data_IF_124509079480
#
_entry.id   IF_124509079480
#
_cell.length_a   1.000
_cell.length_b   1.000
_cell.length_c   1.000
_cell.angle_alpha   90.00
_cell.angle_beta   90.00
_cell.angle_gamma   90.00
#
_symmetry.space_group_name_H-M   'P 1'
#
loop_
_entity.id
_entity.type
_entity.pdbx_description
1 polymer ?
#
# COMPACT_ATOMS: atom_id res chain seq x y z
N UNK A 1 1.78 -10.53 -24.65
CA UNK A 1 0.86 -10.93 -23.93
C UNK A 1 -0.41 -10.32 -24.74
N UNK A 2 -1.16 -11.20 -25.60
CA UNK A 2 -2.78 -10.12 -26.30
C UNK A 2 -3.84 -10.88 -25.17
N UNK A 3 -4.21 -9.71 -24.34
CA UNK A 3 -5.55 -10.05 -24.06
C UNK A 3 -6.61 -8.67 -24.17
N UNK A 4 -7.43 -8.96 -25.15
CA UNK A 4 -8.35 -7.40 -25.62
C UNK A 4 -9.30 -8.58 -26.36
N UNK A 5 -9.79 -9.36 -26.55
CA UNK A 5 -10.84 -9.97 -27.45
C UNK A 5 -12.21 -10.68 -26.80
N UNK A 6 -12.14 -10.07 -25.75
CA UNK A 6 -13.39 -10.07 -24.61
C UNK A 6 -13.57 -8.86 -24.44
N UNK A 7 -14.25 -8.22 -24.46
CA UNK A 7 -14.58 -6.41 -23.94
C UNK A 7 -14.75 -6.56 -22.30
N UNK A 8 -14.46 -7.85 -21.76
CA UNK A 8 -14.11 -7.64 -19.84
C UNK A 8 -12.96 -7.28 -19.89
N UNK A 9 -12.42 -6.04 -18.83
CA UNK A 9 -11.48 -5.63 -18.56
C UNK A 9 -10.69 -6.76 -17.35
N UNK A 10 -9.67 -7.21 -17.16
CA UNK A 10 -8.81 -8.20 -16.42
C UNK A 10 -9.46 -7.55 -15.10
N UNK A 11 -9.73 -8.56 -14.00
CA UNK A 11 -9.74 -8.27 -12.57
C UNK A 11 -8.56 -7.23 -12.38
N UNK A 12 -8.43 -6.33 -11.70
CA UNK A 12 -7.84 -5.59 -11.15
C UNK A 12 -6.60 -6.29 -10.32
N UNK A 13 -5.82 -5.57 -10.56
CA UNK A 13 -4.46 -6.18 -9.19
C UNK A 13 -4.72 -6.49 -7.41
N UNK A 14 -4.36 -7.85 -7.48
CA UNK A 14 -5.47 -8.46 -5.82
C UNK A 14 -4.37 -7.43 -4.86
N UNK A 15 -5.18 -7.12 -3.67
CA UNK A 15 -4.69 -6.14 -2.50
C UNK A 15 -3.13 -6.84 -2.02
N UNK A 16 -2.62 -8.43 -2.27
CA UNK A 16 -1.35 -8.58 -1.63
C UNK A 16 -0.03 -8.40 -2.92
N UNK A 17 -0.86 -8.16 -4.16
CA UNK A 17 0.02 -7.61 -5.47
C UNK A 17 0.32 -5.57 -5.28
N UNK A 18 -0.77 -5.09 -5.20
CA UNK A 18 -0.61 -3.32 -4.55
C UNK A 18 0.36 -3.42 -3.51
N UNK A 19 0.35 -4.18 -2.64
CA UNK A 19 1.34 -4.22 -1.38
C UNK A 19 2.68 -4.38 -1.77
N UNK A 20 3.07 -5.10 -2.40
CA UNK A 20 4.42 -5.40 -3.15
C UNK A 20 4.93 -4.29 -4.38
N UNK A 21 3.73 -4.06 -4.64
CA UNK A 21 4.56 -2.71 -5.70
C UNK A 21 4.23 -1.52 -4.36
N UNK A 22 3.84 -0.82 -3.71
CA UNK A 22 3.40 0.11 -2.31
C UNK A 22 4.87 0.11 -1.90
N UNK A 23 5.37 -1.10 -1.53
CA UNK A 23 6.41 -1.55 -0.80
C UNK A 23 7.84 -1.19 -1.55
N UNK A 24 7.64 -1.53 -2.71
CA UNK A 24 9.37 -1.31 -3.60
C UNK A 24 8.96 0.36 -4.16
N UNK A 25 8.24 1.07 -4.12
CA UNK A 25 8.15 2.87 -4.37
C UNK A 25 8.05 2.81 -3.10
N UNK A 26 8.06 2.69 -1.73
CA UNK A 26 8.57 3.16 -0.51
C UNK A 26 9.97 2.90 -0.46
N UNK A 27 10.56 1.63 -0.74
CA UNK A 27 11.84 1.10 -1.20
C UNK A 27 12.54 2.30 -1.53
N UNK A 28 12.16 2.70 -3.03
CA UNK A 28 12.88 4.02 -3.51
C UNK A 28 12.82 5.45 -3.01
N UNK A 29 11.85 5.38 -2.08
CA UNK A 29 11.39 6.86 -1.72
C UNK A 29 12.46 7.07 -0.42
N UNK A 30 12.80 5.64 0.36
CA UNK A 30 13.86 5.74 1.59
C UNK A 30 15.34 5.80 0.93
N UNK A 31 15.64 5.39 -0.29
CA UNK A 31 16.96 5.12 -0.96
C UNK A 31 17.37 7.05 -1.26
N UNK A 32 16.45 7.50 -2.09
CA UNK A 32 16.52 8.91 -2.40
C UNK A 32 16.40 9.92 -1.64
N UNK A 33 15.39 10.01 -0.42
CA UNK A 33 14.69 10.90 0.04
C UNK A 33 15.38 10.47 2.09
N UNK A 34 15.64 9.66 2.02
CA UNK A 34 15.80 9.06 3.37
C UNK A 34 14.49 8.34 4.48
N UNK A 35 14.43 7.84 5.57
CA UNK A 35 13.30 7.66 6.01
C UNK A 35 12.33 8.66 6.34
N UNK A 36 12.61 9.82 7.03
CA UNK A 36 11.72 10.74 7.70
C UNK A 36 10.92 11.64 6.59
N UNK A 37 11.52 11.80 5.12
CA UNK A 37 11.00 12.23 4.47
C UNK A 37 10.02 11.27 3.28
N UNK A 38 10.39 9.90 3.05
CA UNK A 38 9.62 8.55 2.86
C UNK A 38 8.58 9.09 3.11
N UNK A 39 8.24 8.91 4.41
CA UNK A 39 7.15 8.48 4.94
C UNK A 39 5.58 9.45 4.82
N UNK A 40 6.22 10.82 4.63
CA UNK A 40 5.57 11.88 4.33
C UNK A 40 5.04 11.67 2.18
N UNK A 41 6.07 11.49 1.70
CA UNK A 41 5.87 11.51 0.81
C UNK A 41 4.97 10.56 -0.16
N UNK A 42 4.79 9.31 0.54
CA UNK A 42 4.40 8.44 -0.31
C UNK A 42 3.00 8.07 0.80
N UNK A 43 2.23 8.72 1.66
CA UNK A 43 1.27 8.72 2.13
C UNK A 43 -0.04 9.00 0.77
N UNK A 44 0.33 9.91 0.07
CA UNK A 44 -0.31 10.42 -1.14
C UNK A 44 -0.43 9.00 -2.25
N UNK A 45 0.66 8.71 -2.37
CA UNK A 45 0.82 6.97 -3.10
C UNK A 45 -0.16 5.89 -2.13
N UNK A 46 -0.15 5.68 -1.17
CA UNK A 46 -0.67 4.70 -0.20
C UNK A 46 -2.22 5.43 -0.34
N UNK A 47 -2.83 6.10 -0.66
CA UNK A 47 -4.07 6.66 -1.20
C UNK A 47 -4.22 6.19 -1.93
N UNK A 48 -3.72 6.34 -3.00
CA UNK A 48 -3.94 5.94 -4.49
C UNK A 48 -4.09 3.72 -4.76
N UNK A 49 -2.88 3.51 -3.59
CA UNK A 49 -2.81 2.18 -4.02
C UNK A 49 -4.32 1.41 -3.04
N UNK A 50 -4.63 2.41 -2.23
CA UNK A 50 -5.77 1.71 -1.62
C UNK A 50 -7.69 1.97 -2.53
N UNK A 51 -7.33 2.74 -3.39
CA UNK A 51 -8.50 2.89 -4.06
C UNK A 51 -9.50 1.54 -4.67
N UNK A 52 -10.97 1.91 -4.34
CA UNK A 52 -11.23 0.64 -4.69
C UNK A 52 -11.55 -0.76 -3.98
N UNK A 53 -11.01 -0.63 -2.55
CA UNK A 53 -10.23 -1.72 -1.43
C UNK A 53 -11.20 -1.55 -0.36
N UNK A 54 -12.11 -2.73 -0.25
CA UNK A 54 -12.96 -2.33 1.16
C UNK A 54 -11.83 -1.86 2.42
N UNK A 55 -12.77 -0.52 3.33
CA UNK A 55 -12.00 -0.07 4.41
C UNK A 55 -10.74 0.86 3.76
N UNK A 56 -10.62 1.46 2.71
CA UNK A 56 -10.02 2.13 2.16
C UNK A 56 -9.91 3.65 2.91
N UNK A 57 -11.55 4.14 3.11
CA UNK A 57 -11.55 5.47 4.02
C UNK A 57 -10.93 5.50 5.34
N UNK A 58 -11.20 4.66 6.16
CA UNK A 58 -10.50 4.28 7.40
C UNK A 58 -8.73 4.08 6.95
N UNK A 59 -8.23 3.61 6.38
CA UNK A 59 -6.85 3.15 6.00
C UNK A 59 -6.52 4.42 5.98
N UNK A 60 -6.76 5.59 4.43
CA UNK A 60 -6.54 6.81 4.48
C UNK A 60 -6.64 7.89 5.11
N UNK A 61 -7.54 7.74 6.05
CA UNK A 61 -7.45 8.53 7.30
C UNK A 61 -6.13 8.32 8.62
N UNK A 62 -5.56 6.77 8.87
CA UNK A 62 -4.86 6.48 9.57
C UNK A 62 -3.36 6.70 9.34
N UNK A 63 -3.01 6.68 7.81
CA UNK A 63 -1.96 6.19 6.95
C UNK A 63 -1.28 8.42 7.00
N UNK A 64 -2.17 9.39 7.38
CA UNK A 64 -2.32 10.47 7.43
C UNK A 64 -1.48 10.71 8.29
N UNK A 65 -1.90 9.96 9.50
CA UNK A 65 -1.24 10.33 10.97
C UNK A 65 0.12 10.14 11.32
N UNK A 66 0.03 8.76 10.30
CA UNK A 66 1.30 8.00 10.87
C UNK A 66 2.40 8.89 11.38
N UNK A 67 3.50 8.55 12.21
CA UNK A 67 4.60 9.46 12.33
C UNK A 67 6.09 8.66 12.20
N UNK A 68 6.18 7.15 12.08
CA UNK A 68 7.43 6.12 12.16
C UNK A 68 6.97 5.53 10.89
N UNK A 69 8.60 5.25 10.69
CA UNK A 69 7.95 4.09 9.27
C UNK A 69 7.48 2.61 9.68
N UNK A 70 7.67 2.29 10.82
CA UNK A 70 7.38 0.89 11.69
C UNK A 70 5.25 1.46 11.81
N UNK A 71 4.49 2.06 12.09
CA UNK A 71 3.46 2.21 12.11
C UNK A 71 3.14 2.38 10.78
N UNK A 72 3.77 2.58 9.89
CA UNK A 72 3.35 2.86 8.70
C UNK A 72 2.94 1.58 8.24
N UNK A 73 4.55 0.60 8.31
CA UNK A 73 4.29 -0.60 7.68
C UNK A 73 3.43 -1.86 8.27
N UNK A 74 3.57 -1.41 9.46
CA UNK A 74 2.44 -2.15 9.90
C UNK A 74 0.25 -2.03 9.43
N UNK A 75 0.34 -0.88 9.31
CA UNK A 75 -0.69 -0.57 8.59
C UNK A 75 -0.82 -0.50 7.29
N UNK A 76 -0.21 -1.09 6.89
CA UNK A 76 0.24 -1.44 5.56
C UNK A 76 -0.25 -2.93 5.40
N UNK A 77 0.35 -3.62 6.29
CA UNK A 77 -0.09 -5.20 6.15
C UNK A 77 -1.14 -5.66 6.73
N UNK A 78 -1.72 -4.86 7.67
CA UNK A 78 -3.10 -5.18 8.24
C UNK A 78 -4.02 -4.76 7.26
N UNK A 79 -4.00 -3.67 6.72
CA UNK A 79 -4.86 -3.37 5.26
C UNK A 79 -4.64 -4.34 4.47
N UNK A 80 -4.08 -4.56 3.53
CA UNK A 80 -3.68 -5.31 2.58
C UNK A 80 -3.53 -6.71 2.33
N UNK A 81 -3.50 -7.41 3.72
CA UNK A 81 -3.11 -8.78 3.87
C UNK A 81 -4.56 -8.99 5.24
N UNK A 82 -4.69 -8.13 5.60
CA UNK A 82 -5.63 -8.34 7.14
C UNK A 82 -5.04 -8.71 8.40
N UNK A 83 -5.15 -8.83 9.58
CA UNK A 83 -5.06 -8.51 10.59
C UNK A 83 -3.97 -9.79 10.93
N UNK A 84 -4.49 -11.17 10.79
CA UNK A 84 -4.14 -12.48 10.34
C UNK A 84 -2.48 -12.46 10.07
N UNK A 85 -2.62 -11.83 9.31
CA UNK A 85 -0.73 -11.69 8.38
C UNK A 85 -0.10 -10.60 9.18
N UNK A 86 -0.26 -10.00 9.74
CA UNK A 86 0.54 -8.39 10.70
C UNK A 86 1.37 -9.11 12.36
N UNK A 87 0.34 -10.03 12.87
CA UNK A 87 1.00 -10.79 13.85
C UNK A 87 2.26 -11.36 13.29
N UNK A 88 2.53 -12.20 12.10
CA UNK A 88 3.55 -12.79 11.71
C UNK A 88 5.00 -12.04 11.20
N UNK A 89 4.78 -11.14 11.11
CA UNK A 89 6.01 -9.93 11.25
C UNK A 89 6.31 -9.07 12.22
N UNK A 90 6.58 -9.62 13.22
CA UNK A 90 6.76 -9.19 14.62
C UNK A 90 7.60 -10.08 15.63
#
# INVERSE_FOLDING_TARGET
ILAGQRGEDPPGPAPAERLVVARRHLGYFIDCFGEHKALFHMRKHLCWYSRGLPGAATFRAAINRVQCMEELLRRLDSFFLGDAAAERSA
#
